data_IF_351481701308
#
_entry.id   IF_351481701308
#
_cell.length_a   1.000
_cell.length_b   1.000
_cell.length_c   1.000
_cell.angle_alpha   90.00
_cell.angle_beta   90.00
_cell.angle_gamma   90.00
#
_symmetry.space_group_name_H-M   'P 1'
#
loop_
_entity.id
_entity.type
_entity.pdbx_description
1 polymer ?
#
# COMPACT_ATOMS: atom_id res chain seq x y z
N UNK A 1 8.21 -15.06 -0.28
CA UNK A 1 8.69 -14.24 1.28
C UNK A 1 8.22 -13.29 1.09
N UNK A 2 7.59 -13.16 2.08
CA UNK A 2 6.65 -11.33 2.17
C UNK A 2 7.95 -10.47 2.05
N UNK A 3 7.77 -9.53 1.32
CA UNK A 3 7.88 -8.51 1.73
C UNK A 3 7.09 -7.14 2.67
N UNK A 4 8.01 -6.68 3.46
CA UNK A 4 6.72 -5.88 5.08
C UNK A 4 7.31 -4.32 4.36
N UNK A 5 6.66 -2.87 4.32
CA UNK A 5 6.86 -1.92 4.30
C UNK A 5 5.73 -1.28 5.12
N UNK A 6 6.65 -0.38 5.84
CA UNK A 6 5.58 0.08 6.77
C UNK A 6 5.30 1.34 5.84
N UNK A 7 3.84 2.07 6.10
CA UNK A 7 3.96 3.21 5.83
C UNK A 7 4.58 4.44 5.87
N UNK A 8 5.40 4.88 7.19
CA UNK A 8 6.35 5.81 6.65
C UNK A 8 7.12 5.47 6.00
N UNK A 9 8.04 4.69 5.57
CA UNK A 9 8.52 4.05 4.57
C UNK A 9 8.94 4.22 3.36
N UNK A 10 7.24 4.20 3.11
CA UNK A 10 6.85 4.64 1.46
C UNK A 10 7.39 6.24 0.98
N UNK A 11 7.71 6.16 -0.30
CA UNK A 11 8.00 7.26 -0.76
C UNK A 11 6.57 8.14 -0.66
N UNK A 12 6.66 9.80 -0.79
CA UNK A 12 5.64 10.73 0.00
C UNK A 12 4.53 10.60 -1.48
N UNK A 13 5.16 10.22 -2.89
CA UNK A 13 4.10 10.47 -4.26
C UNK A 13 3.30 8.87 -3.96
N UNK A 14 3.31 8.03 -3.00
CA UNK A 14 3.13 6.97 -3.26
C UNK A 14 2.13 6.70 -2.20
N UNK A 15 2.46 7.56 -0.84
CA UNK A 15 1.74 7.64 0.32
C UNK A 15 0.27 8.84 0.09
N UNK A 16 0.30 9.75 -0.74
CA UNK A 16 -0.38 11.03 -1.14
C UNK A 16 -1.39 10.14 -2.62
N UNK A 17 -0.75 8.99 -3.10
CA UNK A 17 -1.99 7.73 -3.90
C UNK A 17 -2.75 7.22 -3.42
N UNK A 18 -2.15 6.42 -2.08
CA UNK A 18 -2.77 5.50 -1.29
C UNK A 18 -3.98 6.70 -0.70
N UNK A 19 -3.72 8.53 -0.21
CA UNK A 19 -4.56 8.83 1.00
C UNK A 19 -6.45 9.00 0.36
N UNK A 20 -6.06 8.89 -0.85
CA UNK A 20 -7.87 8.43 -0.79
C UNK A 20 -8.61 7.57 -0.35
N UNK A 21 -7.84 6.73 0.15
CA UNK A 21 -8.55 5.44 0.60
C UNK A 21 -8.37 5.17 2.23
N UNK A 22 -8.28 6.19 2.58
CA UNK A 22 -7.91 6.77 3.85
C UNK A 22 -9.43 7.67 4.42
N UNK A 23 -10.51 7.20 5.50
CA UNK A 23 -11.32 8.39 5.89
C UNK A 23 -10.65 9.71 6.30
N UNK A 24 -11.19 10.29 6.98
CA UNK A 24 -11.25 11.68 7.61
C UNK A 24 -10.69 11.58 8.78
N UNK A 25 -10.60 10.83 9.31
CA UNK A 25 -10.10 10.40 11.34
C UNK A 25 -8.61 9.72 10.61
N UNK A 26 -7.78 9.22 9.19
CA UNK A 26 -6.76 8.93 9.24
C UNK A 26 -6.86 7.00 9.14
N UNK A 27 -8.01 6.92 9.38
CA UNK A 27 -8.09 5.52 9.41
C UNK A 27 -8.11 4.59 7.99
N UNK A 28 -7.63 3.90 7.42
CA UNK A 28 -7.89 3.39 5.90
C UNK A 28 -9.19 2.33 5.97
N UNK A 29 -9.88 2.46 4.95
CA UNK A 29 -10.81 2.21 4.60
C UNK A 29 -10.19 0.41 3.35
N UNK A 30 -10.46 -0.45 4.18
CA UNK A 30 -9.53 -1.93 4.40
C UNK A 30 -9.96 -2.59 3.04
N UNK A 31 -11.33 -2.14 2.50
CA UNK A 31 -12.00 -3.02 1.44
C UNK A 31 -11.49 -1.96 0.01
N UNK A 32 -11.54 -1.27 0.03
CA UNK A 32 -11.21 -0.42 -0.76
C UNK A 32 -9.80 -0.20 -1.55
N UNK A 33 -8.82 0.10 -0.63
CA UNK A 33 -7.57 -0.12 -0.55
C UNK A 33 -6.92 -1.47 -0.46
N UNK A 34 -7.49 -2.83 -0.35
CA UNK A 34 -7.32 -3.90 -0.68
C UNK A 34 -7.37 -4.59 -2.08
N UNK A 35 -8.61 -3.90 -2.68
CA UNK A 35 -8.85 -3.97 -4.04
C UNK A 35 -7.95 -3.23 -5.22
N UNK A 36 -7.48 -2.00 -4.75
CA UNK A 36 -6.60 -1.66 -5.16
C UNK A 36 -5.21 -1.88 -5.48
N UNK A 37 -4.80 -2.89 -4.35
CA UNK A 37 -3.39 -3.38 -4.02
C UNK A 37 -3.54 -4.58 -4.53
N UNK A 38 -4.91 -5.54 -5.07
CA UNK A 38 -4.70 -6.98 -5.43
C UNK A 38 -4.14 -7.57 -6.15
N UNK A 39 -3.67 -6.07 -7.49
CA UNK A 39 -3.03 -6.49 -8.26
C UNK A 39 -0.90 -6.96 -7.84
N UNK A 40 -1.38 -6.44 -7.03
CA UNK A 40 0.48 -6.15 -6.28
C UNK A 40 0.55 -7.43 -5.71
N UNK A 41 -0.42 -8.25 -5.10
CA UNK A 41 -0.41 -9.02 -4.49
C UNK A 41 0.32 -8.90 -2.64
N UNK A 42 -1.23 -7.68 -2.42
CA UNK A 42 -0.50 -6.45 -1.52
C UNK A 42 -1.61 -6.60 -0.70
N UNK A 43 -1.37 -6.64 0.79
CA UNK A 43 -2.28 -6.23 2.03
C UNK A 43 -1.94 -5.14 2.80
N UNK A 44 -2.88 -4.53 2.84
CA UNK A 44 -2.71 -3.27 3.55
C UNK A 44 -3.03 -4.09 5.40
N UNK A 45 -2.19 -3.62 6.36
CA UNK A 45 -2.83 -3.30 7.50
C UNK A 45 -2.09 -2.92 8.76
N UNK A 46 -2.92 -1.97 9.35
CA UNK A 46 -2.10 -1.51 10.70
C UNK A 46 -0.58 -0.30 9.44
N UNK A 47 -1.29 0.75 9.01
CA UNK A 47 -0.20 0.92 8.08
C UNK A 47 1.42 0.52 7.89
N UNK A 48 1.03 -1.12 7.75
CA UNK A 48 1.89 -1.83 7.29
C UNK A 48 1.30 -2.68 5.62
N UNK A 49 1.89 -2.47 4.70
CA UNK A 49 1.80 -3.28 3.27
C UNK A 49 2.26 -4.39 3.22
N UNK A 50 1.72 -5.11 3.48
CA UNK A 50 3.01 -6.71 3.23
C UNK A 50 2.35 -6.89 1.67
N UNK A 51 3.43 -7.00 0.54
CA UNK A 51 3.78 -8.07 -0.34
C UNK A 51 4.48 -9.19 -0.17
N UNK A 52 3.73 -10.18 -1.48
CA UNK A 52 4.58 -11.20 -2.07
C UNK A 52 5.67 -11.63 -1.89
N UNK A 53 6.24 -10.14 -2.26
CA UNK A 53 7.94 -10.25 -2.71
C UNK A 53 8.32 -8.89 -2.72
N UNK A 54 9.90 -8.62 -2.72
CA UNK A 54 9.91 -7.10 -3.69
C UNK A 54 9.87 -6.68 -4.83
N UNK A 55 10.12 -7.61 -5.61
CA UNK A 55 9.57 -7.39 -7.59
C UNK A 55 7.83 -6.38 -7.12
N UNK A 56 7.13 -7.65 -6.60
CA UNK A 56 5.61 -7.21 -6.49
C UNK A 56 5.67 -5.33 -5.88
N UNK A 57 6.65 -5.36 -4.56
CA UNK A 57 6.78 -3.74 -3.82
C UNK A 57 6.95 -3.10 -5.01
N UNK A 58 8.38 -2.89 -5.64
CA UNK A 58 9.13 -2.28 -6.72
C UNK A 58 7.87 -2.16 -8.17
N UNK A 59 6.99 -3.13 -8.42
CA UNK A 59 6.33 -2.69 -9.11
C UNK A 59 5.04 -2.18 -8.75
N UNK A 60 4.40 -1.80 -8.21
CA UNK A 60 3.56 -1.11 -7.13
C UNK A 60 3.73 0.30 -7.44
N UNK A 61 5.83 0.52 -6.88
CA UNK A 61 6.20 2.05 -6.66
C UNK A 61 6.17 2.20 -8.45
N UNK A 62 6.66 1.51 -9.13
CA UNK A 62 6.57 2.00 -10.75
C UNK A 62 4.83 2.33 -11.16
N UNK A 63 3.84 2.07 -10.49
CA UNK A 63 2.49 2.42 -10.78
C UNK A 63 1.91 3.39 -10.16
N UNK A 64 2.43 3.50 -9.09
CA UNK A 64 1.94 4.48 -7.92
C UNK A 64 2.33 5.53 -7.66
N UNK A 65 4.09 5.63 -7.85
CA UNK A 65 5.24 6.66 -7.72
C UNK A 65 4.91 8.08 -8.51
#
# INVERSE_FOLDING_TARGET
>A
MEYIVNWYDMPRRVRDAMWPYFDVTGESHPELLNLALVNYNCVYHKNTAIFESEAHYTWFLMRWA
#
